data_IF_258493346593
#
_entry.id   IF_258493346593
#
_cell.length_a   1.000
_cell.length_b   1.000
_cell.length_c   1.000
_cell.angle_alpha   90.00
_cell.angle_beta   90.00
_cell.angle_gamma   90.00
#
_symmetry.space_group_name_H-M   'P 1'
#
loop_
_entity.id
_entity.type
_entity.pdbx_description
1 polymer ?
#
# COMPACT_ATOMS: atom_id res chain seq x y z
N UNK A 1 -29.66 26.34 15.80
CA UNK A 1 -30.16 25.22 15.00
C UNK A 1 -29.10 24.65 13.87
N UNK A 2 -29.25 25.68 13.21
CA UNK A 2 -28.23 25.62 11.77
C UNK A 2 -26.79 24.59 11.78
N UNK A 3 -26.05 25.22 12.39
CA UNK A 3 -24.90 24.64 13.23
C UNK A 3 -24.96 23.13 13.64
N UNK A 4 -26.11 22.66 14.09
CA UNK A 4 -26.32 21.29 14.10
C UNK A 4 -26.97 20.32 13.13
N UNK A 5 -27.09 20.57 11.99
CA UNK A 5 -27.69 20.02 11.09
C UNK A 5 -26.46 20.47 9.91
N UNK A 6 -25.34 21.27 9.82
CA UNK A 6 -24.46 21.30 9.09
C UNK A 6 -23.28 20.25 9.84
N UNK A 7 -23.40 19.82 10.92
CA UNK A 7 -22.02 18.70 11.67
C UNK A 7 -23.36 17.63 10.98
N UNK A 8 -24.23 17.50 11.51
CA UNK A 8 -25.06 16.00 10.98
C UNK A 8 -24.74 16.08 9.74
N UNK A 9 -25.00 16.91 8.16
CA UNK A 9 -24.82 16.70 7.05
C UNK A 9 -23.53 15.95 6.84
N UNK A 10 -22.45 17.23 7.72
CA UNK A 10 -20.76 16.43 7.41
C UNK A 10 -20.51 15.46 7.49
N UNK A 11 -21.35 14.80 8.50
CA UNK A 11 -20.69 13.74 9.35
C UNK A 11 -21.35 12.22 8.89
N UNK A 12 -22.59 12.43 8.26
CA UNK A 12 -23.35 11.81 7.18
C UNK A 12 -22.71 11.73 6.04
N UNK A 13 -22.25 12.61 5.17
CA UNK A 13 -21.26 12.81 4.18
C UNK A 13 -20.01 12.03 4.41
N UNK A 14 -19.33 12.28 5.37
CA UNK A 14 -17.88 11.46 6.02
C UNK A 14 -18.54 9.83 5.95
N UNK A 15 -19.67 9.79 6.57
CA UNK A 15 -19.69 8.41 6.91
C UNK A 15 -19.41 7.38 5.49
N UNK A 16 -20.90 7.88 4.59
CA UNK A 16 -21.11 7.69 3.11
C UNK A 16 -19.54 7.56 2.49
N UNK A 17 -18.89 8.31 2.42
CA UNK A 17 -17.09 8.64 1.69
C UNK A 17 -16.57 7.27 2.46
N UNK A 18 -16.56 6.85 3.13
CA UNK A 18 -15.67 5.70 4.33
C UNK A 18 -16.34 4.67 3.26
N UNK A 19 -17.65 4.35 3.46
CA UNK A 19 -18.49 3.15 2.91
C UNK A 19 -18.02 2.71 1.71
N UNK A 20 -18.05 3.98 0.58
CA UNK A 20 -17.81 4.00 -0.66
C UNK A 20 -16.10 3.50 -0.77
N UNK A 21 -15.94 3.85 -0.19
CA UNK A 21 -14.20 3.50 0.13
C UNK A 21 -14.07 1.87 0.63
N UNK A 22 -14.62 1.72 1.40
CA UNK A 22 -14.71 0.24 2.27
C UNK A 22 -14.86 -0.73 0.62
N UNK A 23 -15.98 -0.36 0.38
CA UNK A 23 -16.80 -0.98 -0.68
C UNK A 23 -15.56 -1.14 -2.21
N UNK A 24 -14.84 -0.16 -2.54
CA UNK A 24 -13.90 -0.11 -3.78
C UNK A 24 -12.97 -0.81 -3.26
N UNK A 25 -12.47 -0.92 -1.64
CA UNK A 25 -11.29 -1.43 -1.53
C UNK A 25 -11.44 -2.97 -1.25
N UNK A 26 -12.41 -3.42 -1.25
CA UNK A 26 -13.09 -5.13 -1.14
C UNK A 26 -12.93 -5.24 -2.97
N UNK A 27 -13.06 -4.70 -3.97
CA UNK A 27 -13.39 -5.59 -5.13
C UNK A 27 -11.54 -5.33 -5.44
N UNK A 28 -10.71 -5.90 -6.23
CA UNK A 28 -9.70 -6.56 -6.71
C UNK A 28 -9.63 -5.79 -7.37
N UNK A 29 -8.10 -4.92 -7.43
CA UNK A 29 -7.73 -3.83 -8.44
C UNK A 29 -7.90 -4.18 -9.86
N UNK A 30 -8.92 -3.29 -10.97
CA UNK A 30 -8.77 -3.77 -12.16
C UNK A 30 -6.97 -4.18 -13.25
N UNK A 31 -6.65 -2.99 -12.30
CA UNK A 31 -4.71 -2.97 -12.83
C UNK A 31 -4.29 -4.70 -13.11
N UNK A 32 -4.64 -5.41 -12.01
CA UNK A 32 -4.45 -6.80 -11.52
C UNK A 32 -5.79 -7.74 -12.14
N UNK A 33 -6.30 -7.65 -12.95
CA UNK A 33 -7.07 -8.56 -13.43
C UNK A 33 -6.74 -8.60 -15.29
N UNK A 34 -5.83 -7.62 -15.92
CA UNK A 34 -5.06 -7.22 -16.74
C UNK A 34 -3.59 -7.61 -17.10
N UNK A 35 -3.06 -7.77 -15.92
CA UNK A 35 -1.30 -7.40 -15.89
C UNK A 35 -1.21 -8.50 -14.55
N UNK A 36 -0.04 -9.17 -14.92
CA UNK A 36 0.67 -9.73 -13.28
C UNK A 36 1.55 -8.50 -12.77
N UNK A 37 1.67 -8.73 -11.56
CA UNK A 37 1.74 -8.03 -10.26
C UNK A 37 2.64 -7.12 -10.65
N UNK A 38 4.15 -7.59 -11.03
CA UNK A 38 5.01 -6.56 -11.34
C UNK A 38 4.75 -5.04 -12.38
N UNK A 39 4.00 -5.86 -13.68
CA UNK A 39 3.33 -4.81 -14.91
C UNK A 39 2.63 -4.11 -13.87
N UNK A 40 1.57 -4.39 -13.37
CA UNK A 40 0.69 -3.55 -12.27
C UNK A 40 1.01 -2.49 -11.55
N UNK A 41 2.12 -3.04 -10.90
CA UNK A 41 3.16 -2.25 -9.72
C UNK A 41 3.91 -1.28 -10.91
N UNK A 42 4.64 -1.27 -11.93
CA UNK A 42 5.41 -0.39 -12.68
C UNK A 42 4.38 0.39 -13.51
N UNK A 43 3.64 0.25 -14.13
CA UNK A 43 1.96 1.12 -14.51
C UNK A 43 1.65 2.30 -13.51
N UNK A 44 1.40 1.77 -11.89
CA UNK A 44 1.27 2.58 -10.96
C UNK A 44 2.01 3.36 -10.64
N UNK A 45 3.30 3.18 -10.89
CA UNK A 45 4.47 4.23 -10.66
C UNK A 45 4.94 5.24 -11.38
N UNK A 46 4.58 4.71 -13.42
CA UNK A 46 4.57 5.56 -13.58
C UNK A 46 3.88 6.66 -14.03
N UNK A 47 2.85 6.50 -13.67
CA UNK A 47 1.44 7.09 -13.62
C UNK A 47 1.52 8.18 -12.50
N UNK A 48 1.55 7.44 -11.17
CA UNK A 48 1.79 8.11 -10.11
C UNK A 48 3.23 9.70 -10.41
N UNK A 49 4.47 9.22 -10.83
CA UNK A 49 5.45 9.49 -11.07
C UNK A 49 5.14 11.32 -12.28
N UNK A 50 3.78 10.57 -13.04
CA UNK A 50 3.78 11.57 -14.37
C UNK A 50 2.28 12.80 -13.62
N UNK A 51 1.95 12.16 -12.69
CA UNK A 51 1.11 12.76 -11.75
C UNK A 51 1.19 13.83 -10.68
N UNK A 52 2.21 13.67 -10.33
CA UNK A 52 2.92 14.13 -8.90
C UNK A 52 4.16 14.75 -9.48
N UNK A 53 5.11 15.24 -8.42
CA UNK A 53 6.32 15.64 -8.65
C UNK A 53 7.20 15.08 -7.43
N UNK A 54 6.79 13.80 -7.32
CA UNK A 54 7.70 13.04 -6.74
C UNK A 54 8.15 12.07 -7.32
N UNK A 55 9.48 11.43 -6.89
CA UNK A 55 10.01 10.17 -8.12
C UNK A 55 10.13 9.18 -7.09
N UNK A 56 9.15 8.09 -7.44
CA UNK A 56 8.69 6.75 -6.98
C UNK A 56 9.77 5.82 -8.01
N UNK A 57 10.62 4.71 -7.28
CA UNK A 57 11.41 3.32 -7.68
C UNK A 57 11.48 2.66 -7.25
N UNK A 58 11.56 1.47 -7.93
CA UNK A 58 11.09 0.22 -7.38
C UNK A 58 12.38 -0.50 -8.00
N UNK A 59 12.96 -1.10 -6.65
CA UNK A 59 14.18 -2.33 -6.55
C UNK A 59 13.68 -3.91 -6.25
N UNK A 60 13.58 -4.39 -7.72
CA UNK A 60 13.23 -5.73 -7.39
C UNK A 60 14.23 -6.76 -6.96
N UNK A 61 14.66 -7.36 -6.16
CA UNK A 61 15.77 -8.20 -6.08
C UNK A 61 15.51 -9.47 -5.36
N UNK A 62 14.36 -9.59 -5.20
CA UNK A 62 13.22 -11.05 -5.53
C UNK A 62 12.95 -12.20 -6.53
N UNK A 63 13.31 -11.43 -7.88
CA UNK A 63 13.38 -12.05 -9.00
C UNK A 63 11.95 -12.62 -9.36
N UNK A 64 11.61 -13.48 -10.12
CA UNK A 64 10.27 -13.89 -10.55
C UNK A 64 9.57 -14.64 -9.65
N UNK A 65 8.51 -14.01 -8.74
CA UNK A 65 7.45 -14.49 -8.14
C UNK A 65 6.28 -14.81 -8.41
N UNK A 66 6.23 -15.93 -8.61
CA UNK A 66 4.05 -15.92 -8.38
C UNK A 66 3.34 -16.38 -7.05
N UNK A 67 2.48 -15.22 -6.79
CA UNK A 67 1.85 -15.36 -6.03
C UNK A 67 0.63 -16.03 -6.26
N UNK A 68 -0.55 -16.16 -5.14
CA UNK A 68 -1.80 -16.24 -5.42
C UNK A 68 -2.95 -14.26 -5.65
N UNK A 69 -3.58 -14.97 -6.15
CA UNK A 69 -5.00 -13.96 -6.26
C UNK A 69 -4.99 -12.75 -4.59
N UNK A 70 -4.85 -13.12 -3.83
CA UNK A 70 -4.90 -12.58 -2.74
C UNK A 70 -3.62 -12.05 -1.74
N UNK A 71 -2.67 -12.23 -2.15
CA UNK A 71 -1.74 -12.48 -2.01
C UNK A 71 -0.67 -11.01 -2.91
N UNK A 72 -1.39 -11.14 -4.49
CA UNK A 72 -1.32 -10.02 -5.50
C UNK A 72 -2.25 -8.54 -4.99
N UNK A 73 -2.84 -9.01 -4.45
CA UNK A 73 -3.96 -7.64 -4.35
C UNK A 73 -3.61 -7.14 -2.50
N UNK A 74 -3.17 -8.14 -1.97
CA UNK A 74 -2.66 -7.29 -0.52
C UNK A 74 -0.97 -6.27 -0.51
N UNK A 75 0.00 -7.13 -2.09
CA UNK A 75 0.78 -6.28 -1.89
C UNK A 75 0.45 -5.35 -3.08
N UNK A 76 -0.32 -5.00 -3.85
CA UNK A 76 -0.61 -3.94 -4.27
C UNK A 76 -0.90 -2.74 -3.82
N UNK A 77 -2.19 -3.22 -3.04
CA UNK A 77 -2.79 -2.11 -2.00
C UNK A 77 -1.76 -1.16 -0.99
N UNK A 78 -1.07 -2.58 -0.45
CA UNK A 78 0.01 -1.83 0.24
C UNK A 78 1.23 -1.06 -0.40
N UNK A 79 1.53 -1.06 -1.47
CA UNK A 79 2.30 -0.13 -2.10
C UNK A 79 1.71 1.20 -2.87
N UNK A 80 0.45 0.58 -3.09
CA UNK A 80 -0.49 1.81 -3.29
C UNK A 80 -0.83 2.99 -2.21
N UNK A 81 -1.43 2.35 -1.19
CA UNK A 81 -1.84 3.48 0.00
C UNK A 81 -0.39 4.17 0.40
N UNK A 82 0.77 3.32 1.01
CA UNK A 82 2.04 3.68 1.14
C UNK A 82 2.58 4.84 0.17
N UNK A 83 2.43 5.14 -1.45
CA UNK A 83 2.85 6.15 -2.09
C UNK A 83 1.77 6.92 -2.05
N UNK A 84 0.94 6.68 -1.96
CA UNK A 84 -0.36 7.80 -1.51
C UNK A 84 -0.18 8.51 -0.03
N UNK A 85 0.47 7.88 0.85
CA UNK A 85 0.59 8.53 1.94
C UNK A 85 1.69 9.38 1.90
N UNK A 86 2.70 8.65 1.39
CA UNK A 86 3.73 9.44 1.26
C UNK A 86 3.48 11.10 0.10
N UNK A 87 2.59 10.97 -0.73
CA UNK A 87 2.35 12.63 -1.17
C UNK A 87 1.77 12.74 -0.72
N UNK A 88 1.06 12.47 0.07
CA UNK A 88 -0.59 13.54 0.99
C UNK A 88 -0.01 14.17 2.14
N UNK A 89 0.76 12.91 3.09
CA UNK A 89 1.08 13.74 4.39
C UNK A 89 2.56 13.70 4.16
N UNK A 90 3.51 12.95 3.71
CA UNK A 90 4.67 12.94 4.12
C UNK A 90 5.32 13.97 3.56
N UNK A 91 4.91 15.00 2.80
CA UNK A 91 5.76 15.93 1.95
C UNK A 91 7.05 15.41 1.25
N UNK A 92 7.08 14.35 0.68
CA UNK A 92 7.92 13.84 -0.24
C UNK A 92 8.42 13.76 -0.99
N UNK A 93 10.05 13.85 -1.38
CA UNK A 93 10.16 13.99 -3.30
C UNK A 93 10.56 13.25 -3.51
N UNK A 94 10.77 11.75 -2.67
CA UNK A 94 11.41 10.78 -3.29
C UNK A 94 10.80 9.34 -2.21
N UNK A 95 10.24 8.06 -3.24
CA UNK A 95 10.13 7.03 -2.73
C UNK A 95 10.57 6.04 -3.15
N UNK A 96 11.33 5.23 -2.19
CA UNK A 96 12.13 4.02 -2.57
C UNK A 96 11.14 2.84 -2.13
N UNK A 97 10.83 1.75 -3.18
CA UNK A 97 10.34 0.27 -3.00
C UNK A 97 11.57 -0.47 -3.19
N UNK A 98 11.45 -1.29 -1.87
CA UNK A 98 12.30 -2.33 -2.58
C UNK A 98 11.82 -3.76 -2.25
N UNK A 99 12.05 -4.87 -3.27
CA UNK A 99 11.57 -5.92 -2.97
C UNK A 99 12.20 -7.29 -3.16
N UNK A 100 12.40 -7.77 -1.70
CA UNK A 100 13.67 -8.94 -1.79
C UNK A 100 12.86 -10.55 -1.03
N UNK A 101 13.42 -11.36 -1.55
CA UNK A 101 12.93 -12.89 -0.87
C UNK A 101 14.05 -13.00 -0.53
N UNK A 102 13.72 -13.96 0.64
CA UNK A 102 15.01 -14.71 1.41
C UNK A 102 14.09 -15.90 2.06
N UNK A 103 14.39 -17.03 1.42
CA UNK A 103 13.79 -18.22 1.66
C UNK A 103 12.52 -18.02 0.96
N UNK A 104 11.33 -18.71 1.48
CA UNK A 104 10.04 -18.60 1.40
C UNK A 104 9.55 -17.37 2.00
N UNK A 105 10.46 -15.88 2.15
CA UNK A 105 9.36 -14.89 2.72
C UNK A 105 9.66 -13.94 1.28
N UNK A 106 8.67 -12.83 1.04
CA UNK A 106 9.33 -11.64 0.55
C UNK A 106 8.74 -10.39 1.33
N UNK A 107 10.03 -9.83 1.03
CA UNK A 107 9.72 -8.73 2.32
C UNK A 107 9.59 -7.15 1.62
N UNK A 108 8.66 -6.61 1.20
CA UNK A 108 8.79 -5.33 0.76
C UNK A 108 8.82 -4.10 1.11
N UNK A 109 9.29 -3.13 1.39
CA UNK A 109 9.84 -2.05 2.22
C UNK A 109 9.32 -0.63 1.14
N UNK A 110 8.80 -0.20 1.43
CA UNK A 110 8.44 0.77 1.18
C UNK A 110 8.68 2.62 2.06
N UNK A 111 9.79 3.24 1.44
CA UNK A 111 10.16 4.35 2.37
C UNK A 111 10.40 5.36 1.40
N UNK A 112 9.88 6.94 2.29
CA UNK A 112 9.76 7.87 1.74
C UNK A 112 11.07 8.62 2.30
N UNK A 113 10.85 10.09 1.95
CA UNK A 113 12.02 11.00 2.66
C UNK A 113 11.24 11.95 3.25
N UNK A 114 10.22 12.04 3.52
CA UNK A 114 8.77 13.15 3.69
C UNK A 114 9.49 13.25 5.20
N UNK A 115 8.32 13.76 6.05
CA UNK A 115 8.78 14.49 7.30
C UNK A 115 8.35 13.36 8.39
N UNK A 116 7.95 12.31 7.89
CA UNK A 116 7.13 11.24 8.71
C UNK A 116 6.47 11.37 9.91
N UNK A 117 6.56 10.62 10.66
CA UNK A 117 5.54 10.75 11.91
C UNK A 117 6.10 10.65 13.26
N UNK A 118 5.29 11.54 13.91
CA UNK A 118 6.15 11.34 15.66
C UNK A 118 5.25 10.36 16.68
N UNK A 119 3.64 10.29 15.96
CA UNK A 119 2.74 9.76 16.44
C UNK A 119 1.91 8.49 15.25
N UNK A 120 2.61 7.85 15.17
CA UNK A 120 1.90 6.61 13.79
C UNK A 120 0.56 6.32 14.55
N UNK A 121 -0.65 7.23 14.24
CA UNK A 121 -1.86 6.39 14.74
C UNK A 121 -2.06 5.78 13.32
N UNK A 122 -2.07 4.92 13.17
CA UNK A 122 -2.44 3.98 12.16
C UNK A 122 -4.15 3.80 11.81
N UNK A 123 -4.05 5.11 10.13
CA UNK A 123 -4.86 5.61 9.70
C UNK A 123 -5.65 4.23 8.80
N UNK A 124 -6.88 4.40 8.42
CA UNK A 124 -7.91 3.19 7.98
C UNK A 124 -7.15 2.90 6.95
N UNK A 125 -6.29 3.15 6.08
CA UNK A 125 -5.83 2.56 5.30
C UNK A 125 -4.91 1.28 5.45
N UNK A 126 -3.70 2.18 6.14
CA UNK A 126 -2.71 0.96 6.71
C UNK A 126 -3.08 -0.24 7.93
N UNK A 127 -4.72 0.29 8.57
CA UNK A 127 -4.84 -0.92 9.66
C UNK A 127 -5.75 -2.03 8.56
N UNK A 128 -6.51 -1.61 7.77
CA UNK A 128 -7.34 -2.79 6.67
C UNK A 128 -5.64 -3.88 5.88
N UNK A 129 -4.98 -3.08 5.83
CA UNK A 129 -3.75 -3.76 4.94
C UNK A 129 -3.06 -4.71 6.35
N UNK A 130 -2.58 -4.29 7.67
CA UNK A 130 -2.69 -5.35 8.19
C UNK A 130 -2.95 -6.50 8.32
N UNK A 131 -4.70 -6.37 8.78
CA UNK A 131 -5.75 -7.18 9.34
C UNK A 131 -5.64 -8.02 7.56
N UNK A 132 -5.59 -7.59 6.59
CA UNK A 132 -5.42 -8.88 5.16
C UNK A 132 -3.96 -8.96 5.43
N UNK A 133 -3.11 -8.89 5.34
CA UNK A 133 -1.43 -9.02 5.42
C UNK A 133 -1.85 -10.52 6.76
N UNK A 134 -2.38 -9.80 8.00
CA UNK A 134 -2.27 -11.02 8.98
C UNK A 134 -2.52 -12.44 8.57
N UNK A 135 -3.86 -12.44 7.95
CA UNK A 135 -4.54 -12.95 7.33
C UNK A 135 -3.73 -13.77 6.60
N UNK A 136 -3.12 -13.48 5.91
CA UNK A 136 -1.95 -14.09 4.97
C UNK A 136 -0.86 -15.02 5.80
N UNK A 137 -1.05 -14.43 7.03
CA UNK A 137 0.26 -15.10 7.73
C UNK A 137 1.61 -14.13 7.52
N UNK A 138 1.43 -13.29 7.11
CA UNK A 138 2.31 -11.74 7.08
C UNK A 138 2.73 -11.40 8.28
N UNK A 139 3.37 -10.01 8.24
CA UNK A 139 3.72 -8.78 9.04
C UNK A 139 3.88 -7.95 8.49
N UNK A 140 3.55 -6.63 9.12
CA UNK A 140 3.75 -5.36 8.90
C UNK A 140 4.10 -4.79 10.14
N UNK A 141 5.43 -3.58 9.69
CA UNK A 141 5.66 -3.03 10.31
C UNK A 141 6.09 -1.64 10.20
N UNK A 142 6.01 -0.60 10.37
CA UNK A 142 5.65 0.78 10.27
C UNK A 142 6.40 1.62 11.20
N UNK A 143 7.51 2.36 10.47
CA UNK A 143 8.24 3.27 11.13
C UNK A 143 8.30 5.16 10.94
N UNK A 144 8.25 6.09 11.40
CA UNK A 144 7.96 7.17 10.84
C UNK A 144 8.85 8.42 11.58
N UNK A 145 9.84 7.72 12.07
CA UNK A 145 11.23 8.47 12.71
C UNK A 145 12.33 9.19 12.09
N UNK A 146 12.23 8.53 10.69
CA UNK A 146 13.07 9.06 9.40
C UNK A 146 12.14 8.81 7.72
N UNK A 147 11.14 10.00 7.92
CA UNK A 147 10.46 9.54 6.59
C UNK A 147 9.79 8.51 7.11
N UNK A 148 8.64 8.13 6.36
CA UNK A 148 7.82 7.00 6.73
C UNK A 148 8.13 5.58 6.31
N UNK A 149 8.45 4.82 6.44
CA UNK A 149 8.96 3.16 6.34
C UNK A 149 8.10 2.65 6.28
N UNK A 150 7.54 1.26 5.52
CA UNK A 150 6.65 0.57 6.03
C UNK A 150 7.20 -0.97 5.43
N UNK A 151 7.32 -1.56 6.21
CA UNK A 151 8.02 -2.91 5.76
C UNK A 151 6.49 -3.95 6.09
N UNK A 152 6.79 -4.91 4.75
CA UNK A 152 5.83 -6.16 4.69
C UNK A 152 6.12 -7.12 4.19
N UNK A 153 6.13 -8.28 5.44
CA UNK A 153 6.57 -9.76 5.37
C UNK A 153 5.57 -10.52 4.79
N UNK A 154 5.92 -11.14 3.48
CA UNK A 154 4.79 -11.55 2.77
C UNK A 154 5.15 -13.43 3.12
N UNK A 155 4.45 -14.47 3.47
CA UNK A 155 4.90 -15.99 3.09
C UNK A 155 4.54 -16.58 1.89
N UNK A 156 5.33 -16.81 1.14
CA UNK A 156 5.19 -17.78 0.15
C UNK A 156 4.46 -18.88 0.00
N UNK A 157 2.99 -19.60 -0.50
CA UNK A 157 2.76 -20.34 0.16
C UNK A 157 2.74 -21.51 -0.69
N UNK A 158 3.05 -20.71 -2.28
CA UNK A 158 3.29 -22.01 -3.29
C UNK A 158 4.44 -21.30 -3.67
N UNK A 159 5.18 -22.60 -3.57
CA UNK A 159 6.84 -22.93 -4.42
C UNK A 159 6.34 -22.36 -5.43
N UNK A 160 7.34 -21.39 -6.10
CA UNK A 160 7.61 -21.26 -7.52
C UNK A 160 9.30 -22.17 -7.78
N UNK A 161 8.73 -23.65 -7.93
CA UNK A 161 9.92 -23.89 -8.82
C UNK A 161 9.59 -23.99 -10.25
N UNK A 162 10.30 -23.18 -10.89
CA UNK A 162 10.92 -24.10 -12.21
C UNK A 162 12.21 -23.30 -12.12
N UNK A 163 13.20 -24.27 -12.34
CA UNK A 163 14.76 -24.18 -12.76
C UNK A 163 14.38 -23.36 -14.10
#
# INVERSE_FOLDING_TARGET
>A
MLKRYLSLVSDVARQGMTDVRRSVNELRPDALEQRDLLSAIHKMISQMNAASKVNITLDNSAGRLSFGEDEEEVIYRIIQESITNSIRHGKADTVRIRMTREYNIVTITIKDNGVGASNIEPGFGLTHMKERLDMLGGKMHVDGRDGFCVVAEIPIRWGTEND
#
